data_IF_012208919767
#
_entry.id   IF_012208919767
#
_cell.length_a   1.000
_cell.length_b   1.000
_cell.length_c   1.000
_cell.angle_alpha   90.00
_cell.angle_beta   90.00
_cell.angle_gamma   90.00
#
_symmetry.space_group_name_H-M   'P 1'
#
loop_
_entity.id
_entity.type
_entity.pdbx_description
1 polymer ?
#
# COMPACT_ATOMS: atom_id res chain seq x y z
N UNK A 1 -10.12 -56.51 31.65
CA UNK A 1 -9.44 -57.78 30.16
C UNK A 1 -10.64 -57.43 28.99
N UNK A 2 -9.63 -57.12 27.71
CA UNK A 2 -9.84 -57.57 26.41
C UNK A 2 -11.11 -56.41 25.92
N UNK A 3 -10.57 -55.61 24.82
CA UNK A 3 -9.92 -55.23 24.18
C UNK A 3 -10.82 -56.12 22.87
N UNK A 4 -11.53 -55.61 22.02
CA UNK A 4 -11.47 -55.71 20.51
C UNK A 4 -12.29 -54.66 20.02
N UNK A 5 -12.26 -53.73 19.24
CA UNK A 5 -11.82 -53.74 17.63
C UNK A 5 -10.77 -53.04 16.51
N UNK A 6 -9.88 -53.84 16.56
CA UNK A 6 -9.02 -53.26 15.15
C UNK A 6 -9.74 -53.65 13.92
N UNK A 7 -10.03 -52.39 12.66
CA UNK A 7 -9.49 -52.45 11.62
C UNK A 7 -9.67 -51.05 11.20
N UNK A 8 -8.25 -51.51 10.33
CA UNK A 8 -7.46 -50.98 9.18
C UNK A 8 -7.67 -49.54 8.12
N UNK A 9 -6.50 -49.56 8.39
CA UNK A 9 -5.23 -48.48 7.73
C UNK A 9 -5.78 -48.18 5.94
N UNK A 10 -5.58 -47.30 5.48
CA UNK A 10 -5.10 -46.80 4.09
C UNK A 10 -5.37 -47.68 2.95
N UNK A 11 -5.89 -46.55 1.92
CA UNK A 11 -4.80 -46.97 0.85
C UNK A 11 -5.63 -45.40 -0.45
N UNK A 12 -4.51 -44.83 -0.51
CA UNK A 12 -4.69 -44.19 -1.63
C UNK A 12 -4.54 -44.56 -3.10
N UNK A 13 -5.45 -43.35 -3.81
CA UNK A 13 -5.50 -43.53 -5.70
C UNK A 13 -5.42 -42.36 -6.14
N UNK A 14 -4.76 -41.39 -6.62
CA UNK A 14 -4.60 -40.43 -7.82
C UNK A 14 -5.46 -40.35 -8.35
N UNK A 15 -5.80 -40.05 -9.81
CA UNK A 15 -5.52 -38.68 -10.52
C UNK A 15 -6.62 -38.35 -11.27
N UNK A 16 -6.82 -37.32 -11.74
CA UNK A 16 -6.47 -36.60 -13.67
C UNK A 16 -6.50 -34.77 -13.53
N UNK A 17 -5.17 -34.58 -13.69
CA UNK A 17 -5.57 -32.89 -14.30
C UNK A 17 -6.63 -32.84 -15.47
N UNK A 18 -6.68 -32.08 -16.01
CA UNK A 18 -7.05 -31.40 -17.23
C UNK A 18 -6.89 -29.98 -17.84
N UNK A 19 -6.12 -29.71 -18.52
CA UNK A 19 -5.50 -28.01 -18.45
C UNK A 19 -5.35 -27.78 -19.66
N UNK A 20 -6.21 -26.99 -20.26
CA UNK A 20 -5.26 -26.17 -21.36
C UNK A 20 -5.81 -24.84 -21.30
N UNK A 21 -5.48 -23.31 -20.73
CA UNK A 21 -4.26 -22.92 -21.51
C UNK A 21 -4.83 -22.12 -22.90
N UNK A 22 -4.81 -20.75 -22.67
CA UNK A 22 -4.32 -19.49 -23.48
C UNK A 22 -5.04 -18.24 -22.89
N UNK A 23 -4.06 -17.26 -23.10
CA UNK A 23 -2.69 -16.69 -22.74
C UNK A 23 -2.49 -15.65 -23.36
N UNK A 24 -1.55 -14.42 -22.62
CA UNK A 24 -1.60 -13.23 -23.38
C UNK A 24 -1.93 -12.13 -22.50
N UNK A 25 -1.31 -11.14 -21.55
CA UNK A 25 -0.03 -11.52 -21.31
C UNK A 25 0.38 -9.75 -20.27
N UNK A 26 1.36 -9.74 -20.30
CA UNK A 26 2.02 -9.09 -18.48
C UNK A 26 2.39 -9.50 -17.53
N UNK A 27 3.47 -10.57 -17.96
CA UNK A 27 4.10 -11.39 -16.51
C UNK A 27 5.17 -9.79 -16.04
N UNK A 28 4.54 -9.30 -15.23
CA UNK A 28 5.05 -8.51 -14.33
C UNK A 28 4.98 -8.44 -12.90
N UNK A 29 4.75 -9.51 -12.08
CA UNK A 29 4.50 -10.23 -10.89
C UNK A 29 5.29 -9.04 -9.81
N UNK A 30 4.94 -8.00 -9.21
CA UNK A 30 5.36 -7.14 -8.09
C UNK A 30 6.22 -7.84 -7.20
N UNK A 31 7.54 -7.49 -7.00
CA UNK A 31 8.52 -8.11 -6.46
C UNK A 31 8.44 -7.45 -4.94
N UNK A 32 7.39 -8.40 -4.41
CA UNK A 32 7.46 -7.77 -2.81
C UNK A 32 8.55 -7.82 -1.89
N UNK A 33 9.22 -6.24 -1.95
CA UNK A 33 10.94 -6.01 -1.32
C UNK A 33 10.37 -6.04 -0.15
N UNK A 34 10.59 -7.00 0.40
CA UNK A 34 11.10 -7.52 1.94
C UNK A 34 12.26 -6.85 2.15
N UNK A 35 12.48 -5.25 2.64
CA UNK A 35 13.61 -5.06 3.02
C UNK A 35 13.73 -5.41 4.65
N UNK A 36 15.20 -5.88 4.63
CA UNK A 36 15.33 -6.55 6.49
C UNK A 36 16.53 -5.23 6.79
N UNK A 37 15.70 -4.37 7.34
CA UNK A 37 17.02 -3.05 7.77
C UNK A 37 17.28 -3.33 8.94
N UNK A 38 18.80 -3.28 8.71
CA UNK A 38 20.04 -3.60 9.81
C UNK A 38 20.27 -2.89 10.64
N UNK A 39 19.20 -2.50 11.74
CA UNK A 39 19.24 -1.44 13.04
C UNK A 39 20.36 -1.39 14.17
N UNK A 40 21.50 -1.05 13.14
CA UNK A 40 22.87 -1.18 14.28
C UNK A 40 22.92 -0.11 14.94
N UNK A 41 24.22 -0.26 16.03
CA UNK A 41 24.51 0.98 16.79
C UNK A 41 24.55 2.50 15.96
N UNK A 42 25.30 2.44 14.56
CA UNK A 42 25.93 3.35 13.95
C UNK A 42 24.61 3.82 13.05
N UNK A 43 23.29 3.23 13.07
CA UNK A 43 22.14 3.89 12.18
C UNK A 43 21.43 5.13 13.05
N UNK A 44 20.81 4.53 14.45
CA UNK A 44 21.05 5.28 15.61
C UNK A 44 21.82 6.43 16.08
N UNK A 45 22.97 6.73 15.90
CA UNK A 45 23.42 7.75 16.08
C UNK A 45 23.46 8.53 14.59
N UNK A 46 22.69 7.99 13.41
CA UNK A 46 22.79 8.97 12.53
C UNK A 46 21.07 9.26 12.71
N UNK A 47 20.47 8.99 13.48
CA UNK A 47 19.02 9.38 13.19
C UNK A 47 19.07 10.23 14.41
N UNK A 48 20.16 10.38 15.78
CA UNK A 48 19.91 11.37 16.71
C UNK A 48 20.46 12.43 16.10
N UNK A 49 21.82 12.97 15.19
CA UNK A 49 22.45 13.93 14.76
C UNK A 49 21.38 14.14 13.91
N UNK A 50 20.56 14.00 12.93
CA UNK A 50 19.40 14.33 11.72
C UNK A 50 18.84 14.68 12.99
N UNK A 51 17.94 14.24 13.87
CA UNK A 51 16.89 14.93 14.61
C UNK A 51 17.41 15.96 15.70
N UNK A 52 18.76 15.83 16.19
CA UNK A 52 18.90 17.27 16.43
C UNK A 52 19.25 18.25 15.26
N UNK A 53 19.80 18.22 13.95
CA UNK A 53 19.94 19.13 13.29
C UNK A 53 18.72 19.66 12.91
N UNK A 54 17.81 19.01 12.64
CA UNK A 54 16.17 19.09 11.74
C UNK A 54 15.43 20.33 12.85
N UNK A 55 15.54 19.99 14.39
CA UNK A 55 14.96 20.45 15.68
C UNK A 55 15.95 21.84 15.77
N UNK A 56 16.98 21.91 15.53
CA UNK A 56 17.56 23.41 15.47
C UNK A 56 17.09 24.33 14.19
N UNK A 57 16.98 23.61 13.09
CA UNK A 57 16.99 24.52 11.88
C UNK A 57 15.61 24.53 11.22
N UNK A 58 14.66 24.00 12.04
CA UNK A 58 13.09 23.79 11.07
C UNK A 58 12.15 23.42 12.26
N UNK A 59 11.29 24.80 12.46
CA UNK A 59 10.12 24.89 13.62
C UNK A 59 9.11 24.04 13.21
N UNK A 60 8.95 22.85 13.58
CA UNK A 60 7.25 22.20 13.09
C UNK A 60 6.13 22.90 13.58
N UNK A 61 6.29 23.85 14.46
CA UNK A 61 4.96 24.61 14.69
C UNK A 61 4.11 25.55 13.97
N UNK A 62 4.87 25.71 12.59
CA UNK A 62 3.92 26.42 11.85
C UNK A 62 3.28 25.59 11.19
N UNK A 63 2.01 25.94 10.74
CA UNK A 63 1.18 25.12 9.49
C UNK A 63 1.82 25.22 8.73
N UNK A 64 1.85 24.06 7.96
CA UNK A 64 2.61 23.77 6.75
C UNK A 64 1.34 24.15 5.46
N UNK A 65 1.47 24.99 4.76
CA UNK A 65 0.35 25.38 3.41
C UNK A 65 -0.06 24.26 2.68
N UNK A 66 0.71 23.39 2.44
CA UNK A 66 0.77 21.89 1.78
C UNK A 66 -0.01 20.98 2.04
N UNK A 67 -0.29 20.80 3.32
CA UNK A 67 -0.14 19.79 3.95
C UNK A 67 -1.54 20.06 4.78
N UNK A 68 -2.16 20.71 4.62
CA UNK A 68 -3.21 21.25 5.39
C UNK A 68 -4.64 21.85 4.83
N UNK A 69 -5.84 21.90 5.17
CA UNK A 69 -6.84 21.71 4.69
C UNK A 69 -7.07 20.95 3.68
N UNK A 70 -7.58 21.27 2.07
CA UNK A 70 -7.63 20.67 1.07
C UNK A 70 -5.93 19.72 0.60
N UNK A 71 -5.24 20.48 1.19
CA UNK A 71 -3.95 20.02 0.24
C UNK A 71 -3.39 18.70 1.83
N UNK A 72 -3.97 18.62 2.99
CA UNK A 72 -3.93 17.77 3.92
C UNK A 72 -3.63 15.87 3.22
N UNK A 73 -2.79 14.96 3.92
CA UNK A 73 -2.49 13.68 3.28
C UNK A 73 -3.32 13.23 4.05
N UNK A 74 -4.38 12.03 2.92
CA UNK A 74 -5.54 11.35 3.26
C UNK A 74 -4.24 9.50 3.47
N UNK A 75 -4.51 9.17 4.48
CA UNK A 75 -3.92 8.15 5.11
C UNK A 75 -3.94 6.94 4.67
N UNK A 76 -5.53 6.81 4.59
CA UNK A 76 -6.10 5.37 4.58
C UNK A 76 -6.47 5.87 2.83
N UNK A 77 -6.42 4.41 2.24
CA UNK A 77 -6.85 3.88 0.72
C UNK A 77 -8.19 3.63 0.87
N UNK A 78 -9.19 4.39 0.05
CA UNK A 78 -10.84 3.99 0.30
C UNK A 78 -11.11 2.72 -0.98
N UNK A 79 -11.21 1.97 -0.54
CA UNK A 79 -12.05 0.63 -1.21
C UNK A 79 -12.71 1.50 -2.18
N UNK A 80 -12.41 0.74 -3.83
CA UNK A 80 -13.91 0.99 -4.88
C UNK A 80 -15.13 1.06 -4.38
N UNK A 81 -15.88 2.23 -5.07
CA UNK A 81 -16.79 2.94 -4.32
C UNK A 81 -17.63 3.15 -5.65
N UNK A 82 -18.83 2.21 -5.58
CA UNK A 82 -20.05 1.77 -6.52
C UNK A 82 -21.00 3.18 -6.41
N UNK A 83 -21.79 3.34 -7.22
CA UNK A 83 -22.86 3.97 -7.61
C UNK A 83 -23.01 5.66 -6.49
N UNK A 84 -22.02 6.30 -6.71
CA UNK A 84 -21.69 7.71 -5.94
C UNK A 84 -22.72 8.84 -6.82
N UNK A 85 -23.89 9.41 -5.59
CA UNK A 85 -24.87 10.06 -5.80
C UNK A 85 -24.19 11.22 -6.45
N UNK A 86 -25.50 10.73 -7.79
CA UNK A 86 -24.83 12.06 -9.03
C UNK A 86 -26.49 13.26 -8.97
N UNK A 87 -26.22 14.18 -9.26
CA UNK A 87 -27.41 15.27 -9.11
C UNK A 87 -27.12 15.63 -10.98
N UNK A 88 -28.48 15.55 -11.84
CA UNK A 88 -28.62 15.61 -13.01
C UNK A 88 -28.38 14.27 -13.49
N UNK A 89 -28.09 14.29 -15.24
CA UNK A 89 -27.80 13.62 -15.61
C UNK A 89 -27.04 13.54 -16.04
N UNK A 90 -25.93 11.59 -16.01
CA UNK A 90 -24.55 11.72 -16.70
C UNK A 90 -25.38 10.92 -18.55
N UNK A 91 -24.55 11.11 -19.30
CA UNK A 91 -24.56 10.48 -20.64
C UNK A 91 -24.41 9.26 -20.53
N UNK A 92 -25.19 8.65 -21.56
CA UNK A 92 -25.37 7.52 -22.05
C UNK A 92 -23.64 6.69 -22.45
N UNK A 93 -23.43 7.84 -23.37
CA UNK A 93 -21.84 7.25 -24.09
C UNK A 93 -20.88 7.65 -23.02
N UNK A 94 -20.82 8.20 -21.84
CA UNK A 94 -19.66 7.92 -21.41
C UNK A 94 -19.00 6.81 -20.84
N UNK A 95 -18.39 6.09 -21.42
CA UNK A 95 -17.46 5.19 -20.91
C UNK A 95 -16.47 4.63 -21.01
N UNK A 96 -15.60 4.75 -19.62
CA UNK A 96 -14.23 4.74 -19.57
C UNK A 96 -13.79 5.13 -17.51
N UNK A 97 -12.38 5.58 -17.42
CA UNK A 97 -12.35 5.51 -16.45
C UNK A 97 -11.68 7.52 -16.27
N UNK A 98 -11.48 7.71 -15.30
CA UNK A 98 -11.22 9.45 -14.82
C UNK A 98 -10.51 9.04 -13.63
N UNK A 99 -8.97 8.58 -13.90
CA UNK A 99 -7.61 8.75 -13.07
C UNK A 99 -6.90 9.58 -12.95
N UNK A 100 -6.58 9.98 -12.06
CA UNK A 100 -5.69 11.11 -11.42
C UNK A 100 -4.72 10.35 -10.29
N UNK A 101 -3.86 11.31 -10.56
CA UNK A 101 -2.55 11.04 -9.45
C UNK A 101 -2.12 12.35 -9.24
N UNK A 102 -2.00 12.79 -7.80
CA UNK A 102 -1.54 13.92 -6.99
C UNK A 102 -0.59 13.96 -5.60
N UNK A 103 -0.07 14.65 -4.94
CA UNK A 103 0.75 14.18 -4.15
C UNK A 103 -0.49 13.74 -3.07
N UNK A 104 0.06 12.69 -1.99
CA UNK A 104 -0.54 12.37 -0.80
C UNK A 104 0.85 11.50 -0.24
N UNK A 105 1.47 12.34 0.55
CA UNK A 105 2.47 11.55 1.86
C UNK A 105 2.19 10.89 2.35
N UNK A 106 2.92 9.54 2.65
CA UNK A 106 2.68 8.21 2.90
C UNK A 106 2.91 8.43 4.28
N UNK A 107 4.11 9.16 4.93
CA UNK A 107 4.74 9.54 5.85
C UNK A 107 4.61 11.29 6.01
N UNK A 108 4.95 11.82 7.19
CA UNK A 108 4.89 13.15 7.83
C UNK A 108 6.64 13.40 7.32
N UNK A 109 6.56 14.92 6.49
CA UNK A 109 7.58 15.33 6.16
C UNK A 109 8.53 15.21 7.44
N UNK A 110 9.70 15.02 7.51
CA UNK A 110 10.76 15.61 8.47
C UNK A 110 11.01 16.99 8.73
N UNK A 111 10.94 17.96 7.70
CA UNK A 111 11.14 19.11 7.54
C UNK A 111 10.93 19.70 6.31
N UNK A 112 10.92 21.09 5.73
CA UNK A 112 10.08 22.18 5.03
C UNK A 112 9.86 20.45 3.79
N UNK A 113 8.87 21.05 2.92
CA UNK A 113 7.78 19.93 2.38
C UNK A 113 7.02 21.08 0.93
N UNK A 114 7.08 20.42 0.01
CA UNK A 114 6.68 21.20 -1.41
C UNK A 114 5.52 20.06 -1.51
N UNK A 115 4.49 20.55 -2.21
CA UNK A 115 3.26 19.65 -2.35
C UNK A 115 3.56 18.59 -4.18
N UNK A 116 5.26 19.28 -4.61
CA UNK A 116 5.70 18.01 -6.03
C UNK A 116 6.45 17.18 -4.85
N UNK A 117 6.86 17.45 -3.68
CA UNK A 117 7.70 16.43 -2.60
C UNK A 117 7.01 15.04 -2.40
N UNK A 118 5.56 14.77 -2.42
CA UNK A 118 4.54 13.84 -1.71
C UNK A 118 4.59 12.70 -2.86
N UNK A 119 4.42 11.80 -2.33
CA UNK A 119 4.36 10.33 -2.76
C UNK A 119 2.60 10.35 -3.38
N UNK A 120 2.66 9.46 -5.01
CA UNK A 120 1.68 9.07 -5.86
C UNK A 120 0.77 8.67 -5.34
N UNK A 121 -0.59 9.30 -5.30
CA UNK A 121 -1.76 8.65 -5.28
C UNK A 121 -2.92 8.88 -5.85
#
# INVERSE_FOLDING_TARGET
MAEEEETKNNQSSTAVNGGAAAAGGGGGGIVVVDPKPRKGIASRFVDVVEKLIVKLMYDSKQPHHYLSGNFAPVPEETPPCQNLPVKGYLPECLNGEFVRVGPNPKFMPVAGYHWFDGDGK
#
